data_IF_634365156949
#
_entry.id   IF_634365156949
#
_cell.length_a   1.000
_cell.length_b   1.000
_cell.length_c   1.000
_cell.angle_alpha   90.00
_cell.angle_beta   90.00
_cell.angle_gamma   90.00
#
_symmetry.space_group_name_H-M   'P 1'
#
loop_
_entity.id
_entity.type
_entity.pdbx_description
1 polymer ?
#
# COMPACT_ATOMS: atom_id res chain seq x y z
N UNK A 1 13.04 -5.16 -11.38
CA UNK A 1 13.66 -4.67 -9.76
C UNK A 1 12.63 -2.97 -9.41
N UNK A 2 12.05 -2.52 -10.40
CA UNK A 2 10.54 -1.39 -10.08
C UNK A 2 9.94 -2.30 -9.63
N UNK A 3 9.28 -3.37 -10.32
CA UNK A 3 8.03 -4.35 -9.71
C UNK A 3 8.33 -4.22 -7.98
N UNK A 4 9.39 -5.23 -7.61
CA UNK A 4 10.21 -4.93 -6.31
C UNK A 4 10.15 -3.64 -5.37
N UNK A 5 10.59 -2.69 -6.40
CA UNK A 5 10.44 -1.40 -5.77
C UNK A 5 8.95 -0.60 -5.42
N UNK A 6 7.80 -1.37 -6.01
CA UNK A 6 7.17 -0.88 -6.13
C UNK A 6 6.10 -1.43 -5.23
N UNK A 7 6.71 -2.64 -4.75
CA UNK A 7 6.21 -3.94 -3.48
C UNK A 7 6.61 -3.28 -2.06
N UNK A 8 7.93 -2.91 -2.15
CA UNK A 8 8.53 -2.41 -1.15
C UNK A 8 7.77 -1.25 -0.21
N UNK A 9 7.32 -0.05 -1.34
CA UNK A 9 6.92 0.75 -1.09
C UNK A 9 5.41 0.58 -0.69
N UNK A 10 4.71 -0.29 -1.79
CA UNK A 10 3.69 -0.65 -0.64
C UNK A 10 3.79 -1.22 0.44
N UNK A 11 4.43 -2.15 1.01
CA UNK A 11 4.52 -3.03 2.13
C UNK A 11 5.28 -2.39 3.47
N UNK A 12 6.04 -1.25 2.94
CA UNK A 12 6.61 -0.88 4.17
C UNK A 12 6.50 0.77 4.72
N UNK A 13 6.37 1.48 5.44
CA UNK A 13 6.37 2.54 5.84
C UNK A 13 7.81 2.90 6.02
N UNK A 14 8.73 2.11 6.58
CA UNK A 14 10.26 3.10 6.48
C UNK A 14 11.32 1.32 6.02
N UNK A 15 12.29 1.79 5.27
CA UNK A 15 13.25 0.41 4.95
C UNK A 15 14.43 1.01 5.59
N UNK A 16 15.69 0.20 5.84
CA UNK A 16 17.06 0.62 5.99
C UNK A 16 17.46 0.60 5.30
N UNK A 17 18.35 1.44 4.50
CA UNK A 17 19.40 1.42 3.65
C UNK A 17 20.31 0.56 3.08
N UNK A 18 20.89 -0.62 3.93
CA UNK A 18 21.50 -1.84 3.82
C UNK A 18 20.18 -2.71 3.13
N UNK A 19 19.35 -2.65 3.77
CA UNK A 19 18.09 -3.64 3.62
C UNK A 19 17.31 -3.78 2.58
N UNK A 20 17.19 -2.59 2.42
CA UNK A 20 17.03 -1.94 1.00
C UNK A 20 17.86 -2.17 -0.32
N UNK A 21 18.92 -1.98 0.09
CA UNK A 21 20.37 -2.55 -1.28
C UNK A 21 20.56 -4.35 -0.69
N UNK A 22 20.09 -4.88 0.11
CA UNK A 22 19.86 -6.26 -0.33
C UNK A 22 19.00 -6.98 -1.02
N UNK A 23 17.43 -6.80 -1.06
CA UNK A 23 16.14 -6.60 -1.73
C UNK A 23 16.55 -6.35 -2.97
N UNK A 24 16.74 -5.22 -3.34
CA UNK A 24 17.06 -4.46 -4.77
C UNK A 24 18.23 -5.17 -5.61
N UNK A 25 19.16 -5.87 -4.65
CA UNK A 25 20.07 -6.78 -5.42
C UNK A 25 20.97 -6.22 -5.99
N UNK A 26 22.05 -4.85 -5.15
CA UNK A 26 22.74 -3.96 -5.18
C UNK A 26 23.79 -4.64 -4.64
N UNK A 27 24.72 -4.58 -5.47
CA UNK A 27 25.99 -4.67 -5.10
C UNK A 27 27.05 -3.20 -4.18
N UNK A 28 26.23 -2.40 -4.97
CA UNK A 28 27.08 -1.13 -4.49
C UNK A 28 26.24 -0.13 -4.02
N UNK A 29 26.52 0.06 -2.97
CA UNK A 29 25.79 1.51 -2.26
C UNK A 29 25.22 2.69 -3.21
N UNK A 30 26.58 3.38 -4.34
CA UNK A 30 26.55 4.15 -5.04
C UNK A 30 24.71 3.87 -6.00
N UNK A 31 24.62 2.89 -6.54
CA UNK A 31 23.82 2.12 -7.62
C UNK A 31 22.54 2.10 -6.92
N UNK A 32 22.53 2.28 -5.65
CA UNK A 32 21.29 2.00 -4.83
C UNK A 32 21.16 3.82 -4.25
N UNK A 33 21.90 4.26 -4.35
CA UNK A 33 21.68 6.06 -3.79
C UNK A 33 21.02 6.93 -5.14
N UNK A 34 21.45 6.52 -6.28
CA UNK A 34 20.93 6.59 -7.76
C UNK A 34 19.52 6.45 -8.06
N UNK A 35 19.28 4.83 -7.67
CA UNK A 35 18.45 4.25 -7.83
C UNK A 35 17.21 4.99 -6.46
N UNK A 36 17.14 5.49 -5.57
CA UNK A 36 16.70 5.70 -4.90
C UNK A 36 16.38 7.31 -5.02
N UNK A 37 17.33 8.28 -5.92
CA UNK A 37 16.92 9.63 -6.49
C UNK A 37 15.94 9.28 -7.41
N UNK A 38 16.32 8.20 -8.20
CA UNK A 38 15.25 7.95 -9.22
C UNK A 38 13.96 7.91 -8.93
N UNK A 39 13.45 7.14 -8.02
CA UNK A 39 11.97 6.89 -7.36
C UNK A 39 11.55 8.00 -6.86
N UNK A 40 12.06 9.32 -6.02
CA UNK A 40 11.98 10.15 -5.01
C UNK A 40 12.35 9.75 -3.77
N UNK A 41 13.07 8.77 -3.23
CA UNK A 41 13.03 8.06 -2.28
C UNK A 41 14.29 9.15 -1.75
N UNK A 42 13.74 9.28 0.04
CA UNK A 42 14.26 10.74 0.25
C UNK A 42 14.80 9.58 1.68
N UNK A 43 16.43 9.75 2.14
CA UNK A 43 17.13 9.46 3.02
C UNK A 43 17.32 10.17 4.21
N UNK A 44 16.58 9.80 5.49
CA UNK A 44 16.25 10.61 6.74
C UNK A 44 17.81 10.16 7.23
N UNK A 45 18.18 10.92 8.27
CA UNK A 45 18.84 11.11 8.97
C UNK A 45 19.61 9.76 9.88
N UNK A 46 18.70 8.44 9.67
CA UNK A 46 19.22 7.50 10.59
C UNK A 46 19.63 6.55 9.41
N UNK A 47 20.04 6.43 7.97
CA UNK A 47 19.52 5.63 7.00
C UNK A 47 18.71 5.21 6.74
N UNK A 48 17.17 5.68 7.15
CA UNK A 48 16.19 5.31 6.38
C UNK A 48 15.48 5.46 5.53
N UNK A 49 14.75 5.17 4.41
CA UNK A 49 13.85 5.53 3.39
C UNK A 49 12.54 5.50 3.90
N UNK A 50 11.59 6.70 3.99
CA UNK A 50 10.84 7.00 4.59
C UNK A 50 9.95 6.76 3.14
N UNK A 51 8.75 5.41 2.85
CA UNK A 51 7.91 5.69 1.64
C UNK A 51 6.69 6.14 2.65
N UNK A 52 6.27 7.41 2.24
CA UNK A 52 4.72 7.97 2.59
C UNK A 52 4.18 6.90 2.82
N UNK A 53 3.72 6.28 3.68
CA UNK A 53 2.49 5.13 3.24
C UNK A 53 1.06 5.46 2.84
N UNK A 54 0.63 4.95 1.86
CA UNK A 54 -0.51 5.22 1.94
C UNK A 54 -0.97 4.60 3.25
N UNK A 55 -0.55 5.43 4.56
CA UNK A 55 -1.39 5.42 5.67
C UNK A 55 -3.14 6.20 5.06
N UNK A 56 -3.88 6.11 4.13
CA UNK A 56 -4.57 5.65 4.13
C UNK A 56 -4.44 3.85 4.45
N UNK A 57 -4.41 4.04 5.14
CA UNK A 57 -5.80 3.37 6.18
C UNK A 57 -7.07 3.63 5.56
N UNK A 58 -7.60 2.42 4.60
CA UNK A 58 -8.56 2.85 4.16
C UNK A 58 -9.17 2.50 6.42
N UNK A 59 -9.82 3.51 6.46
CA UNK A 59 -10.39 3.56 7.84
C UNK A 59 -12.02 2.35 7.23
N UNK A 60 -11.78 0.97 8.03
CA UNK A 60 -12.16 0.20 7.59
C UNK A 60 -13.57 0.56 7.01
N UNK A 61 -13.66 0.22 5.80
CA UNK A 61 -15.01 1.39 5.60
C UNK A 61 -16.12 0.85 6.26
N UNK A 62 -16.95 2.32 6.81
CA UNK A 62 -17.97 1.56 7.56
C UNK A 62 -18.84 1.11 7.44
N UNK A 63 -19.19 -0.29 7.69
CA UNK A 63 -19.70 -1.52 7.18
C UNK A 63 -21.27 -0.67 6.24
N UNK A 64 -21.12 -1.05 5.23
CA UNK A 64 -22.50 -0.12 4.52
C UNK A 64 -23.90 -0.86 4.74
N UNK A 65 -24.45 -0.17 5.51
CA UNK A 65 -25.06 -0.50 6.39
C UNK A 65 -26.59 0.09 5.49
N UNK A 66 -26.52 0.87 5.04
CA UNK A 66 -27.33 1.60 3.76
C UNK A 66 -27.68 0.55 2.76
N UNK A 67 -26.24 -0.04 2.23
CA UNK A 67 -26.25 -0.99 1.30
C UNK A 67 -26.98 -2.26 1.23
N UNK A 68 -26.63 -2.98 2.25
CA UNK A 68 -27.41 -4.39 2.96
C UNK A 68 -28.68 -3.74 3.46
N UNK A 69 -29.13 -2.76 4.07
CA UNK A 69 -30.91 -2.66 4.09
C UNK A 69 -31.42 -2.31 3.31
N UNK A 70 -30.96 -1.68 1.76
CA UNK A 70 -31.47 -1.45 0.36
C UNK A 70 -31.54 -3.21 -0.03
N UNK A 71 -30.59 -3.75 0.05
CA UNK A 71 -30.66 -5.41 -0.38
C UNK A 71 -31.96 -6.27 0.23
N UNK A 72 -31.46 -6.47 1.76
CA UNK A 72 -32.84 -6.82 2.52
C UNK A 72 -34.35 -6.38 2.04
N UNK A 73 -34.48 -5.40 1.83
CA UNK A 73 -36.07 -4.75 1.30
C UNK A 73 -36.05 -5.45 0.30
N UNK A 74 -35.17 -5.55 -1.24
CA UNK A 74 -35.46 -5.45 -2.72
C UNK A 74 -35.98 -6.69 -2.13
N UNK A 75 -34.38 -7.49 -1.52
CA UNK A 75 -35.17 -9.32 -1.67
C UNK A 75 -36.47 -9.61 -0.61
N UNK A 76 -37.38 -8.85 0.66
CA UNK A 76 -38.19 -9.31 0.48
C UNK A 76 -39.23 -8.95 -0.51
N UNK A 77 -39.23 -7.72 -1.26
CA UNK A 77 -40.41 -7.13 -2.36
C UNK A 77 -40.12 -8.32 -3.51
N UNK A 78 -38.95 -8.71 -3.73
CA UNK A 78 -39.03 -9.73 -4.55
C UNK A 78 -39.36 -10.83 -4.25
N UNK A 79 -39.45 -11.28 -3.03
CA UNK A 79 -40.39 -12.68 -2.53
C UNK A 79 -41.52 -12.38 -2.31
N UNK A 80 -42.08 -11.22 -1.85
CA UNK A 80 -43.63 -11.39 -2.18
C UNK A 80 -44.60 -11.22 -3.12
N UNK A 81 -43.59 -10.78 -4.45
CA UNK A 81 -44.48 -10.74 -5.60
C UNK A 81 -44.02 -11.75 -6.77
N UNK A 82 -43.49 -13.03 -5.49
CA UNK A 82 -44.14 -14.11 -6.17
C UNK A 82 -45.49 -14.99 -5.71
N UNK A 83 -45.39 -14.61 -4.73
CA UNK A 83 -46.58 -15.08 -4.07
C UNK A 83 -48.22 -14.11 -3.82
#
# INVERSE_FOLDING_TARGET
RDEIAGCIEAAYERILFPEAARILFFSSPRKMTDYAKKRGWVLGPSNYYSFGGRQQKAEDPPIPSTELATQVIEYARQLEMIV
#
